data_IF_537629625398
#
_entry.id   IF_537629625398
#
_cell.length_a   1.000
_cell.length_b   1.000
_cell.length_c   1.000
_cell.angle_alpha   90.00
_cell.angle_beta   90.00
_cell.angle_gamma   90.00
#
_symmetry.space_group_name_H-M   'P 1'
#
loop_
_entity.id
_entity.type
_entity.pdbx_description
1 polymer ?
#
# COMPACT_ATOMS: atom_id res chain seq x y z
N UNK A 1 -9.61 -0.64 13.07
CA UNK A 1 -8.67 -0.80 11.93
C UNK A 1 -8.21 -1.27 11.37
N UNK A 2 -8.63 -2.45 11.06
CA UNK A 2 -7.06 -3.61 10.36
C UNK A 2 -6.40 -2.70 9.34
N UNK A 3 -5.15 -3.16 9.90
CA UNK A 3 -3.69 -3.02 9.57
C UNK A 3 -3.13 -4.33 8.61
N UNK A 4 -2.82 -4.28 7.59
CA UNK A 4 -1.93 -5.05 6.90
C UNK A 4 -0.48 -4.28 5.90
N UNK A 5 0.75 -5.16 6.64
CA UNK A 5 1.78 -4.95 6.02
C UNK A 5 2.19 -5.93 4.44
N UNK A 6 2.99 -5.15 4.04
CA UNK A 6 3.74 -6.24 2.91
C UNK A 6 4.63 -6.63 3.62
N UNK A 7 5.70 -8.13 3.03
CA UNK A 7 6.83 -8.11 3.71
C UNK A 7 7.75 -8.05 2.43
N UNK A 8 8.76 -6.58 2.17
CA UNK A 8 9.43 -7.04 1.45
C UNK A 8 10.62 -7.74 1.00
N UNK A 9 10.75 -8.75 1.94
CA UNK A 9 11.32 -10.40 1.31
C UNK A 9 10.71 -11.13 1.02
N UNK A 10 9.22 -10.92 1.02
CA UNK A 10 8.33 -12.38 0.46
C UNK A 10 6.80 -11.92 0.71
N UNK A 11 7.16 -11.15 -0.59
CA UNK A 11 5.27 -10.78 -1.75
C UNK A 11 5.14 -11.74 -2.08
N UNK A 12 3.29 -11.42 -1.32
CA UNK A 12 2.77 -12.72 -1.71
C UNK A 12 2.25 -12.52 -3.61
N UNK A 13 1.54 -13.54 -4.22
CA UNK A 13 0.95 -13.74 -5.62
C UNK A 13 0.11 -12.30 -5.89
N UNK A 14 -0.25 -11.37 -5.00
CA UNK A 14 -1.11 -10.45 -5.39
C UNK A 14 -0.75 -9.10 -4.69
N UNK A 15 0.92 -8.89 -4.58
CA UNK A 15 1.20 -7.98 -4.07
C UNK A 15 2.60 -7.56 -4.35
N UNK A 16 2.47 -6.36 -4.92
CA UNK A 16 3.85 -5.62 -5.46
C UNK A 16 4.12 -4.11 -5.13
N UNK A 17 5.35 -4.36 -5.21
CA UNK A 17 6.49 -3.02 -4.20
C UNK A 17 7.78 -2.93 -5.28
N UNK A 18 7.84 -2.20 -5.97
CA UNK A 18 9.16 -2.22 -6.35
C UNK A 18 9.66 -0.26 -6.15
N UNK A 19 11.20 -0.35 -5.87
CA UNK A 19 11.67 0.90 -5.59
C UNK A 19 10.99 1.73 -4.26
N UNK A 20 10.18 2.90 -4.42
CA UNK A 20 9.56 3.33 -3.67
C UNK A 20 8.03 3.43 -3.68
N UNK A 21 7.71 2.18 -4.84
CA UNK A 21 6.14 2.70 -4.68
C UNK A 21 6.02 1.30 -4.46
N UNK A 22 4.39 0.78 -4.17
CA UNK A 22 3.81 -0.39 -3.78
C UNK A 22 2.20 -0.24 -4.21
N UNK A 23 1.76 -1.51 -4.88
CA UNK A 23 0.48 -1.48 -4.94
C UNK A 23 -0.23 -1.91 -4.25
N UNK A 24 -1.72 -1.85 -3.59
CA UNK A 24 -2.26 -2.34 -2.97
C UNK A 24 -3.64 -2.72 -3.48
N UNK A 25 -3.98 -3.82 -3.22
CA UNK A 25 -5.59 -4.22 -3.54
C UNK A 25 -6.44 -3.17 -2.05
N UNK A 26 -7.60 -2.55 -2.61
CA UNK A 26 -8.43 -1.72 -1.64
C UNK A 26 -9.58 -3.62 -0.67
N UNK A 27 -9.20 -3.73 0.20
CA UNK A 27 -9.73 -4.72 0.95
C UNK A 27 -12.24 -4.54 0.89
N UNK A 28 -12.14 -3.47 0.81
CA UNK A 28 -13.48 -3.17 0.59
C UNK A 28 -13.94 -3.49 -0.65
N UNK A 29 -13.35 -2.83 -1.85
CA UNK A 29 -13.74 -2.71 -2.82
C UNK A 29 -13.56 -3.85 -3.99
N UNK A 30 -11.97 -4.35 -3.83
CA UNK A 30 -11.21 -4.89 -4.60
C UNK A 30 -10.51 -3.96 -5.53
N UNK A 31 -10.21 -2.82 -5.60
CA UNK A 31 -9.59 -1.73 -6.78
C UNK A 31 -8.24 -1.79 -5.94
N UNK A 32 -7.03 -2.16 -7.30
CA UNK A 32 -6.01 -2.19 -7.15
C UNK A 32 -5.33 -0.71 -7.72
N UNK A 33 -4.53 0.44 -6.63
CA UNK A 33 -4.28 0.81 -6.81
C UNK A 33 -2.53 1.58 -6.02
N UNK A 34 -1.83 2.27 -6.92
CA UNK A 34 -0.38 2.23 -6.62
C UNK A 34 -0.16 3.60 -5.62
N UNK A 35 0.67 3.43 -4.52
CA UNK A 35 1.14 4.60 -3.78
C UNK A 35 2.62 4.64 -3.36
N UNK A 36 2.95 5.85 -4.26
CA UNK A 36 4.45 6.68 -4.09
C UNK A 36 4.69 7.36 -2.95
N UNK A 37 6.35 6.90 -2.13
CA UNK A 37 6.31 7.29 -0.86
C UNK A 37 6.95 8.68 -1.43
N UNK A 38 7.13 8.93 -2.48
CA UNK A 38 7.53 10.15 -3.04
C UNK A 38 6.47 11.21 -3.25
N UNK A 39 5.34 10.91 -3.57
CA UNK A 39 3.97 11.63 -3.97
C UNK A 39 2.94 11.71 -2.70
N UNK A 40 2.74 10.45 -2.53
CA UNK A 40 2.11 10.18 -1.38
C UNK A 40 2.10 10.48 0.13
N UNK A 41 2.93 11.02 0.73
CA UNK A 41 3.71 11.15 1.58
C UNK A 41 2.98 11.30 3.04
N UNK A 42 1.28 11.60 2.92
CA UNK A 42 0.38 11.07 4.01
C UNK A 42 -0.46 9.58 3.57
N UNK A 43 0.17 9.40 2.71
CA UNK A 43 -1.08 8.16 2.15
C UNK A 43 -1.68 8.19 0.84
N UNK A 44 -2.53 7.59 0.39
CA UNK A 44 -3.36 7.61 -0.90
C UNK A 44 -4.58 6.59 -0.21
N UNK A 45 -5.80 7.44 -0.45
CA UNK A 45 -7.06 7.26 0.12
C UNK A 45 -6.85 5.95 -1.48
N UNK A 46 -8.04 4.95 -1.27
CA UNK A 46 -8.56 4.45 -2.18
C UNK A 46 -9.75 5.30 -3.17
N UNK A 47 -9.11 5.17 -4.59
CA UNK A 47 -9.02 6.32 -5.72
C UNK A 47 -11.30 6.14 -5.89
N UNK A 48 -11.47 4.42 -5.36
CA UNK A 48 -12.88 4.19 -6.09
C UNK A 48 -13.79 4.04 -4.79
N UNK A 49 -13.38 4.07 -3.67
CA UNK A 49 -14.20 4.06 -2.54
C UNK A 49 -14.05 4.82 -1.23
N UNK A 50 -12.53 5.45 -1.10
CA UNK A 50 -12.04 6.25 -0.34
C UNK A 50 -11.88 5.15 1.52
N UNK A 51 -12.70 3.89 1.29
CA UNK A 51 -12.61 3.57 2.44
C UNK A 51 -11.06 2.65 3.17
N UNK A 52 -10.06 2.75 2.21
CA UNK A 52 -8.62 2.22 2.59
C UNK A 52 -7.75 3.44 2.42
N UNK A 53 -6.29 3.04 2.80
CA UNK A 53 -5.56 3.72 2.91
C UNK A 53 -4.27 3.26 3.20
N UNK A 54 -3.46 3.24 1.51
CA UNK A 54 -2.24 3.11 1.63
C UNK A 54 -1.34 4.05 1.65
N UNK A 55 0.21 3.12 2.46
CA UNK A 55 1.48 3.85 2.78
C UNK A 55 2.52 3.22 2.34
N UNK A 56 3.47 4.07 1.76
CA UNK A 56 4.42 3.45 1.55
C UNK A 56 5.55 4.65 2.27
N UNK A 57 6.49 3.85 2.57
CA UNK A 57 7.86 5.03 2.89
C UNK A 57 9.05 4.34 2.99
N UNK A 58 9.95 5.08 2.41
CA UNK A 58 11.46 4.85 1.88
C UNK A 58 11.44 3.41 0.67
N UNK A 59 12.28 2.71 0.30
CA UNK A 59 12.75 1.69 -0.88
C UNK A 59 12.37 0.54 -0.70
N UNK A 60 11.51 -0.14 -1.10
CA UNK A 60 11.30 -1.98 -0.89
C UNK A 60 12.90 -2.38 -0.19
N UNK A 61 13.65 -2.28 -0.85
CA UNK A 61 14.80 -2.72 -0.40
C UNK A 61 16.33 -2.00 0.19
N UNK A 62 14.84 -1.26 0.79
CA UNK A 62 16.31 -0.10 1.67
C UNK A 62 15.52 0.58 3.10
N UNK A 63 15.05 -0.70 3.59
CA UNK A 63 14.61 -0.65 4.85
C UNK A 63 12.77 -0.25 4.74
N UNK A 64 12.41 0.38 3.51
CA UNK A 64 11.65 0.46 3.44
C UNK A 64 9.73 0.06 4.60
N UNK A 65 8.92 0.67 4.25
CA UNK A 65 7.56 0.29 4.90
C UNK A 65 6.35 0.34 3.62
N UNK A 66 5.32 -1.26 3.67
CA UNK A 66 4.62 -0.06 2.97
C UNK A 66 3.06 -1.24 4.00
N UNK A 67 2.12 -0.60 3.85
CA UNK A 67 1.03 -1.18 4.33
C UNK A 67 -0.37 -0.56 4.04
N UNK A 68 -1.90 -1.32 4.14
CA UNK A 68 -2.25 -0.85 4.02
C UNK A 68 -3.72 -0.65 5.20
N UNK A 69 -4.14 0.10 5.24
CA UNK A 69 -5.70 -0.01 6.57
C UNK A 69 -7.04 0.43 5.70
N UNK A 70 -8.02 0.29 6.94
CA UNK A 70 -9.11 0.34 6.02
C UNK A 70 -10.25 0.08 7.37
N UNK A 71 -11.27 1.12 6.86
CA UNK A 71 -12.21 1.07 7.81
C UNK A 71 -13.50 0.17 7.76
N UNK A 72 -14.77 -0.05 8.26
CA UNK A 72 -16.08 -0.33 7.75
C UNK A 72 -17.10 0.43 7.14
#
# INVERSE_FOLDING_TARGET
>A
MPIRKLDSMDLKKEEDWEGNNAAFTCPRCGKVFIVSAMIHRDGRQCPACGKSIGRVKGGRKSGGIASIEWYE
#
